data_IF_875508134457
#
_entry.id   IF_875508134457
#
_cell.length_a   1.000
_cell.length_b   1.000
_cell.length_c   1.000
_cell.angle_alpha   90.00
_cell.angle_beta   90.00
_cell.angle_gamma   90.00
#
_symmetry.space_group_name_H-M   'P 1'
#
loop_
_entity.id
_entity.type
_entity.pdbx_description
1 polymer ?
#
# COMPACT_ATOMS: atom_id res chain seq x y z
N UNK A 1 -19.45 25.31 16.48
CA UNK A 1 -17.71 25.26 16.36
C UNK A 1 -16.73 23.61 16.91
N UNK A 2 -17.73 22.90 17.65
CA UNK A 2 -17.00 21.57 18.47
C UNK A 2 -17.20 20.80 17.29
N UNK A 3 -18.53 20.32 16.88
CA UNK A 3 -18.77 19.30 16.14
C UNK A 3 -18.19 19.48 14.16
N UNK A 4 -17.95 20.80 13.95
CA UNK A 4 -17.20 21.17 12.66
C UNK A 4 -16.19 20.11 13.33
N UNK A 5 -14.68 20.50 13.72
CA UNK A 5 -13.79 19.46 14.55
C UNK A 5 -14.25 18.17 14.43
N UNK A 6 -15.08 17.68 15.19
CA UNK A 6 -15.04 16.21 15.21
C UNK A 6 -15.29 15.41 13.84
N UNK A 7 -15.97 16.32 12.80
CA UNK A 7 -16.05 16.04 11.12
C UNK A 7 -14.82 15.96 10.75
N UNK A 8 -14.17 16.90 11.47
CA UNK A 8 -12.57 16.99 10.36
C UNK A 8 -12.14 15.66 10.94
N UNK A 9 -11.66 15.87 12.24
CA UNK A 9 -10.80 14.32 12.55
C UNK A 9 -11.10 13.13 12.16
N UNK A 10 -12.42 12.87 12.02
CA UNK A 10 -13.09 11.48 11.04
C UNK A 10 -12.67 11.32 10.34
N UNK A 11 -12.99 12.80 8.93
CA UNK A 11 -12.74 12.85 7.81
C UNK A 11 -11.05 12.30 7.61
N UNK A 12 -10.14 13.05 8.41
CA UNK A 12 -8.59 12.55 8.17
C UNK A 12 -8.42 11.27 8.68
N UNK A 13 -9.20 11.04 9.70
CA UNK A 13 -8.74 9.22 10.10
C UNK A 13 -8.82 8.55 9.13
N UNK A 14 -10.46 8.55 8.40
CA UNK A 14 -10.97 7.78 7.25
C UNK A 14 -10.01 7.54 5.99
N UNK A 15 -9.31 9.10 5.50
CA UNK A 15 -8.02 9.18 4.68
C UNK A 15 -7.14 8.55 4.89
N UNK A 16 -6.86 8.49 6.19
CA UNK A 16 -5.00 7.99 6.41
C UNK A 16 -5.52 6.22 6.53
N UNK A 17 -6.60 5.64 6.60
CA UNK A 17 -7.08 4.15 7.22
C UNK A 17 -6.81 3.88 5.27
N UNK A 18 -7.12 4.60 4.55
CA UNK A 18 -7.59 4.22 2.92
C UNK A 18 -6.45 4.01 1.90
N UNK A 19 -5.15 5.25 2.77
CA UNK A 19 -3.66 5.27 2.43
C UNK A 19 -2.69 3.85 2.79
N UNK A 20 -3.08 3.80 4.02
CA UNK A 20 -2.50 2.14 4.94
C UNK A 20 -3.15 1.13 4.34
N UNK A 21 -4.88 0.64 4.19
CA UNK A 21 -5.17 -0.49 3.50
C UNK A 21 -4.91 -0.64 2.14
N UNK A 22 -4.56 0.23 1.56
CA UNK A 22 -4.22 0.01 0.00
C UNK A 22 -2.72 -0.37 -0.08
N UNK A 23 -1.91 0.16 0.41
CA UNK A 23 -0.05 -0.15 0.00
C UNK A 23 -0.10 -1.74 1.06
N UNK A 24 -1.27 -1.70 2.36
CA UNK A 24 -1.25 -3.33 2.99
C UNK A 24 -1.46 -4.53 1.94
N UNK A 25 -2.60 -4.12 1.27
CA UNK A 25 -3.17 -4.67 0.23
C UNK A 25 -2.34 -5.29 -1.13
N UNK A 26 -1.72 -4.22 -1.64
CA UNK A 26 -0.99 -4.92 -2.73
C UNK A 26 0.53 -5.45 -2.38
N UNK A 27 0.95 -4.95 -0.89
CA UNK A 27 2.14 -6.00 -0.65
C UNK A 27 1.63 -7.56 0.12
N UNK A 28 0.40 -7.78 0.88
CA UNK A 28 -0.15 -8.52 1.22
C UNK A 28 -0.12 -9.88 -0.22
N UNK A 29 -0.65 -9.09 -1.69
CA UNK A 29 -0.96 -9.96 -2.26
C UNK A 29 0.36 -10.34 -3.09
N UNK A 30 0.95 -9.66 -3.44
CA UNK A 30 2.75 -9.73 -3.74
C UNK A 30 3.18 -10.91 -2.99
N UNK A 31 3.24 -10.82 -1.42
CA UNK A 31 3.57 -11.90 -0.89
C UNK A 31 2.81 -13.26 -1.20
N UNK A 32 1.41 -13.50 -1.12
CA UNK A 32 0.73 -14.71 -1.24
C UNK A 32 0.65 -15.10 -3.03
N UNK A 33 1.08 -14.45 -3.65
CA UNK A 33 1.82 -14.73 -5.24
C UNK A 33 3.34 -15.50 -5.26
N UNK A 34 3.64 -15.71 -4.17
CA UNK A 34 4.93 -16.11 -3.67
C UNK A 34 6.03 -14.89 -4.49
N UNK A 35 5.61 -13.10 -4.53
CA UNK A 35 6.77 -12.41 -4.73
C UNK A 35 7.53 -12.03 -3.68
N UNK A 36 8.58 -11.00 -3.64
CA UNK A 36 9.16 -10.51 -2.92
C UNK A 36 8.72 -9.11 -2.90
N UNK A 37 8.58 -7.84 -2.53
CA UNK A 37 8.75 -6.38 -2.60
C UNK A 37 9.84 -5.87 -2.38
N UNK A 38 10.04 -5.13 -3.60
CA UNK A 38 11.26 -4.21 -3.68
C UNK A 38 11.53 -3.13 -3.96
N UNK A 39 12.61 -2.23 -4.31
CA UNK A 39 12.79 -0.96 -5.15
C UNK A 39 13.03 -1.41 -6.25
N UNK A 40 13.39 -2.29 -6.52
CA UNK A 40 13.92 -2.77 -7.98
C UNK A 40 13.92 -4.05 -7.84
N UNK A 41 13.96 -4.74 -9.04
CA UNK A 41 13.84 -6.52 -9.18
C UNK A 41 15.05 -6.84 -9.58
N UNK A 42 15.89 -7.95 -9.50
CA UNK A 42 17.14 -8.92 -9.26
C UNK A 42 16.84 -8.60 -11.43
N UNK A 43 17.47 -8.81 -11.98
CA UNK A 43 18.06 -9.03 -13.47
C UNK A 43 17.28 -10.73 -13.71
N UNK A 44 17.34 -11.04 -12.91
CA UNK A 44 16.96 -12.86 -12.79
C UNK A 44 15.18 -12.93 -12.20
N UNK A 45 14.73 -11.81 -12.04
CA UNK A 45 13.06 -11.58 -11.15
C UNK A 45 12.70 -10.35 -12.83
N UNK A 46 11.16 -11.60 -12.70
CA UNK A 46 10.29 -10.25 -13.71
C UNK A 46 9.47 -9.20 -12.75
N UNK A 47 9.07 -8.29 -13.24
CA UNK A 47 7.75 -7.54 -12.51
C UNK A 47 6.32 -8.08 -12.31
N UNK A 48 6.17 -8.00 -11.42
CA UNK A 48 4.89 -9.13 -11.06
C UNK A 48 3.64 -7.72 -10.77
N UNK A 49 3.75 -6.93 -10.62
CA UNK A 49 3.12 -5.56 -9.83
C UNK A 49 3.56 -4.51 -9.11
N UNK A 50 2.91 -3.93 -8.30
CA UNK A 50 3.55 -2.99 -7.24
C UNK A 50 3.50 -3.91 -5.58
N UNK A 51 3.93 -3.04 -4.57
CA UNK A 51 3.92 -2.83 -3.44
C UNK A 51 3.88 -1.47 -2.92
N UNK A 52 3.24 -1.39 -1.39
CA UNK A 52 3.39 -0.37 -0.23
C UNK A 52 2.57 0.74 -1.10
N UNK A 53 1.84 0.83 -1.80
CA UNK A 53 1.00 1.54 -2.73
C UNK A 53 1.67 2.36 -3.62
N UNK A 54 2.31 1.40 -4.47
CA UNK A 54 2.96 1.57 -5.95
C UNK A 54 4.38 2.34 -5.17
N UNK A 55 4.80 2.50 -4.25
CA UNK A 55 5.99 2.80 -3.83
C UNK A 55 7.51 2.01 -4.21
N UNK A 56 6.89 0.60 -4.34
CA UNK A 56 7.35 -0.60 -4.45
C UNK A 56 6.98 -1.45 -5.56
N UNK A 57 8.14 -2.48 -5.74
CA UNK A 57 7.84 -3.38 -7.18
C UNK A 57 7.46 -4.41 -6.08
N UNK A 58 6.75 -5.46 -7.18
CA UNK A 58 6.46 -7.10 -6.47
C UNK A 58 7.20 -7.88 -7.79
N UNK A 59 8.38 -8.43 -7.08
CA UNK A 59 9.30 -9.15 -8.45
C UNK A 59 8.82 -10.63 -8.24
N UNK A 60 9.02 -11.28 -8.76
CA UNK A 60 8.87 -13.07 -8.80
C UNK A 60 9.80 -13.69 -10.05
#
# INVERSE_FOLDING_TARGET
MRILQLLFAIMVMLLLQDVHASGLSDSQQCRNNHGHCRRLCFHMERWAGSCSNGRQRCCR
#
